data_IF_654867695061
#
_entry.id   IF_654867695061
#
_cell.length_a   1.000
_cell.length_b   1.000
_cell.length_c   1.000
_cell.angle_alpha   90.00
_cell.angle_beta   90.00
_cell.angle_gamma   90.00
#
_symmetry.space_group_name_H-M   'P 1'
#
loop_
_entity.id
_entity.type
_entity.pdbx_description
1 polymer ?
#
# COMPACT_ATOMS: atom_id res chain seq x y z
N UNK A 1 -0.97 6.94 -5.13
CA UNK A 1 -0.45 6.04 -4.43
C UNK A 1 0.35 6.21 -3.33
N UNK A 2 0.42 6.14 -2.83
CA UNK A 2 1.62 6.09 -1.62
C UNK A 2 1.61 5.42 -0.33
N UNK A 3 2.81 4.35 -0.49
CA UNK A 3 2.90 3.71 0.66
C UNK A 3 3.51 4.77 2.03
N UNK A 4 3.13 5.19 3.17
CA UNK A 4 3.62 6.00 4.37
C UNK A 4 4.07 5.57 4.81
N UNK A 5 4.50 4.22 5.09
CA UNK A 5 5.20 3.37 6.31
C UNK A 5 5.23 4.31 7.77
N UNK A 6 3.54 3.46 7.58
CA UNK A 6 2.55 4.02 8.90
C UNK A 6 3.11 5.48 9.57
N UNK A 7 2.19 6.80 8.30
CA UNK A 7 2.22 8.14 8.41
C UNK A 7 3.76 8.20 8.59
N UNK A 8 5.17 7.77 8.14
CA UNK A 8 6.49 8.10 8.83
C UNK A 8 6.71 8.02 10.42
N UNK A 9 5.94 6.84 10.99
CA UNK A 9 6.15 6.51 12.47
C UNK A 9 5.95 7.63 12.92
N UNK A 10 4.84 8.91 12.50
CA UNK A 10 4.41 9.79 13.57
C UNK A 10 5.33 10.78 13.67
N UNK A 11 6.47 10.54 12.74
CA UNK A 11 7.47 11.64 13.33
C UNK A 11 7.39 13.41 12.83
N UNK A 12 7.89 13.77 13.88
CA UNK A 12 7.09 15.63 13.31
C UNK A 12 8.83 16.02 12.86
N UNK A 13 8.32 17.21 11.97
CA UNK A 13 9.59 17.89 11.51
C UNK A 13 9.91 19.04 12.67
N UNK A 14 10.74 19.90 12.83
CA UNK A 14 11.03 20.87 13.72
C UNK A 14 10.11 22.16 14.19
N UNK A 15 9.21 22.03 13.05
CA UNK A 15 8.03 22.98 13.40
C UNK A 15 6.97 22.17 14.25
N UNK A 16 6.70 20.72 14.79
CA UNK A 16 6.26 20.19 15.73
C UNK A 16 4.79 19.33 14.55
N UNK A 17 5.21 20.07 12.98
CA UNK A 17 3.96 19.27 12.12
C UNK A 17 3.91 17.75 11.70
N UNK A 18 3.29 17.44 10.97
CA UNK A 18 3.18 15.91 10.65
C UNK A 18 3.53 16.36 9.12
N UNK A 19 5.00 15.94 8.32
CA UNK A 19 5.09 16.14 6.72
C UNK A 19 4.89 15.50 5.87
N UNK A 20 4.27 13.75 6.23
CA UNK A 20 2.97 13.27 5.14
C UNK A 20 1.69 13.57 5.52
N UNK A 21 1.45 14.12 6.61
CA UNK A 21 -0.23 14.83 6.54
C UNK A 21 -0.06 16.04 5.29
N UNK A 22 0.56 16.96 6.00
CA UNK A 22 0.99 18.48 5.41
C UNK A 22 1.39 18.44 3.94
N UNK A 23 1.73 17.23 3.52
CA UNK A 23 1.76 16.58 1.74
C UNK A 23 0.71 16.30 1.36
N UNK A 24 -0.06 14.90 2.09
CA UNK A 24 -1.03 14.96 1.43
C UNK A 24 -2.36 15.93 1.29
N UNK A 25 -2.56 16.55 2.03
CA UNK A 25 -3.43 17.79 2.17
C UNK A 25 -2.81 18.93 0.83
N UNK A 26 -1.68 19.28 0.71
CA UNK A 26 -1.23 20.24 0.07
C UNK A 26 -1.55 19.91 -1.36
N UNK A 27 -1.43 17.85 -1.87
CA UNK A 27 -1.21 17.45 -3.16
C UNK A 27 -2.59 17.89 -3.61
N UNK A 28 -3.60 17.98 -3.44
CA UNK A 28 -5.21 18.43 -3.64
C UNK A 28 -5.70 17.83 -4.54
N UNK A 29 -4.56 15.92 -4.53
CA UNK A 29 -5.23 14.72 -5.09
C UNK A 29 -6.71 14.91 -5.02
N UNK A 30 -7.96 14.36 -6.24
CA UNK A 30 -9.14 14.22 -5.52
C UNK A 30 -9.57 12.83 -5.39
N UNK A 31 -8.48 11.77 -5.17
CA UNK A 31 -8.22 10.33 -4.48
C UNK A 31 -6.69 10.20 -4.29
N UNK A 32 -6.77 9.85 -2.77
CA UNK A 32 -5.47 9.19 -2.41
C UNK A 32 -5.46 8.08 -1.80
N UNK A 33 -4.92 6.90 -2.23
CA UNK A 33 -4.44 5.84 -2.32
C UNK A 33 -3.30 5.47 -1.02
N UNK A 34 -3.19 4.83 0.05
CA UNK A 34 -2.50 4.79 1.03
C UNK A 34 -2.36 3.79 1.57
N UNK A 35 -0.74 2.74 1.41
CA UNK A 35 -0.43 1.53 2.01
C UNK A 35 0.56 1.85 3.07
N UNK A 36 0.09 0.80 4.24
CA UNK A 36 0.27 1.09 5.64
C UNK A 36 0.66 2.61 5.87
N UNK A 37 -1.02 3.01 5.65
CA UNK A 37 -1.69 3.95 6.76
C UNK A 37 -1.95 4.37 8.04
N UNK A 38 -2.12 3.28 8.89
CA UNK A 38 -2.10 3.07 10.08
C UNK A 38 -1.38 4.18 11.09
N UNK A 39 -2.51 4.79 11.89
CA UNK A 39 -1.46 5.69 12.74
C UNK A 39 -0.67 5.24 13.80
N UNK A 40 0.21 5.05 13.86
CA UNK A 40 1.49 4.76 14.81
C UNK A 40 0.62 5.40 16.25
N UNK A 41 1.14 4.71 17.48
CA UNK A 41 0.33 5.08 18.76
C UNK A 41 0.55 6.53 19.17
N UNK A 42 1.49 7.17 18.81
CA UNK A 42 1.84 8.56 18.75
C UNK A 42 0.74 9.76 18.64
N UNK A 43 0.22 9.01 17.54
CA UNK A 43 -0.60 10.21 16.33
C UNK A 43 -1.45 9.16 16.49
N UNK A 44 -3.02 9.85 16.89
CA UNK A 44 -4.22 9.47 17.25
C UNK A 44 -4.94 9.64 15.33
N UNK A 45 -5.87 8.53 15.30
CA UNK A 45 -6.26 7.73 13.78
C UNK A 45 -7.72 9.14 13.68
N UNK A 46 -7.99 9.57 14.99
CA UNK A 46 -9.20 10.52 14.51
C UNK A 46 -8.74 11.99 14.50
N UNK A 47 -7.28 12.23 15.17
CA UNK A 47 -6.45 13.51 14.51
C UNK A 47 -6.38 13.22 13.03
N UNK A 48 -5.69 12.55 12.53
CA UNK A 48 -5.29 12.40 11.20
C UNK A 48 -7.03 12.66 9.89
N UNK A 49 -8.24 11.63 10.72
CA UNK A 49 -9.30 11.75 9.83
C UNK A 49 -10.08 13.34 9.93
N UNK A 50 -9.54 13.57 11.15
CA UNK A 50 -10.20 15.31 11.09
C UNK A 50 -9.63 16.41 10.54
N UNK A 51 -8.42 16.32 10.27
CA UNK A 51 -7.23 16.62 9.36
C UNK A 51 -8.18 16.23 7.33
N UNK A 52 -7.84 15.16 7.34
CA UNK A 52 -8.11 14.57 6.16
C UNK A 52 -9.65 15.18 5.53
N UNK A 53 -10.57 15.42 6.22
CA UNK A 53 -12.25 15.55 6.17
C UNK A 53 -12.40 17.06 6.48
N UNK A 54 -11.49 17.72 6.75
CA UNK A 54 -11.58 19.24 6.59
C UNK A 54 -10.77 20.01 5.54
N UNK A 55 -10.25 18.77 4.93
CA UNK A 55 -9.46 19.19 3.56
C UNK A 55 -10.49 18.55 2.17
N UNK A 56 -11.52 18.84 2.83
CA UNK A 56 -12.67 17.88 2.06
C UNK A 56 -12.68 16.22 1.88
N UNK A 57 -12.11 15.27 2.08
CA UNK A 57 -12.31 14.21 1.72
C UNK A 57 -13.04 13.49 2.71
N UNK A 58 -13.68 12.27 2.16
CA UNK A 58 -14.38 11.15 2.69
C UNK A 58 -13.28 10.04 3.00
N UNK A 59 -13.58 9.46 4.10
CA UNK A 59 -12.58 8.75 4.60
C UNK A 59 -13.01 7.16 4.33
N UNK A 60 -12.31 6.34 3.47
CA UNK A 60 -12.35 4.80 3.66
C UNK A 60 -11.44 3.55 4.05
N UNK A 61 -12.00 3.19 4.58
CA UNK A 61 -10.91 1.39 5.18
C UNK A 61 -11.69 0.71 5.68
N UNK A 62 -10.94 -0.31 5.13
CA UNK A 62 -11.09 -1.58 5.31
C UNK A 62 -10.69 -2.31 6.34
N UNK A 63 -11.17 -2.87 7.27
CA UNK A 63 -10.14 -3.15 8.62
C UNK A 63 -10.63 -4.76 9.32
N UNK A 64 -10.97 -5.94 8.87
CA UNK A 64 -11.21 -6.94 9.05
C UNK A 64 -10.52 -7.64 9.89
N UNK A 65 -9.42 -7.38 10.33
CA UNK A 65 -8.31 -8.09 11.29
C UNK A 65 -7.21 -8.83 10.60
N UNK A 66 -7.67 -9.33 9.57
CA UNK A 66 -6.80 -10.26 8.46
C UNK A 66 -5.49 -9.52 8.13
N UNK A 67 -5.59 -8.20 7.54
CA UNK A 67 -3.97 -7.63 7.35
C UNK A 67 -4.40 -5.92 7.52
N UNK A 68 -3.09 -5.91 6.88
CA UNK A 68 -3.20 -4.02 7.34
C UNK A 68 -4.00 -3.37 6.49
N UNK A 69 -4.52 -2.69 7.25
CA UNK A 69 -5.75 -1.32 6.75
C UNK A 69 -4.78 -0.18 5.51
N UNK A 70 -5.89 -0.41 3.92
CA UNK A 70 -5.75 0.42 3.13
C UNK A 70 -6.57 0.98 3.68
N UNK A 71 -6.38 2.38 3.14
CA UNK A 71 -6.90 3.58 3.26
C UNK A 71 -7.11 4.42 2.07
N UNK A 72 -8.17 4.61 1.73
CA UNK A 72 -8.79 5.65 0.44
C UNK A 72 -9.56 7.24 1.01
N UNK A 73 -8.51 8.15 0.35
CA UNK A 73 -9.71 9.62 0.79
C UNK A 73 -9.88 10.10 -0.41
N UNK A 74 -10.96 10.30 -0.57
CA UNK A 74 -11.76 10.73 -1.73
C UNK A 74 -12.51 11.93 -2.00
N UNK A 75 -12.60 12.45 -2.23
CA UNK A 75 -13.52 13.76 -2.54
C UNK A 75 -14.75 13.28 -3.72
N UNK A 76 -14.71 12.46 -4.13
CA UNK A 76 -15.15 11.74 -4.87
C UNK A 76 -16.57 11.11 -3.99
N UNK A 77 -17.69 10.76 -4.22
CA UNK A 77 -18.79 10.01 -3.66
C UNK A 77 -18.50 8.67 -3.62
N UNK A 78 -18.23 8.33 -2.80
CA UNK A 78 -17.51 6.52 -2.60
C UNK A 78 -19.37 5.55 -2.80
N UNK A 79 -19.44 4.42 -3.79
CA UNK A 79 -20.71 3.95 -3.61
C UNK A 79 -20.32 2.38 -2.78
N UNK A 80 -19.63 1.86 -2.86
CA UNK A 80 -19.25 0.75 -2.57
C UNK A 80 -17.60 0.71 -2.05
N UNK A 81 -17.34 -0.21 -1.01
CA UNK A 81 -15.96 -0.92 -0.70
C UNK A 81 -15.80 -2.15 -0.31
N UNK A 82 -14.77 -2.87 -0.88
CA UNK A 82 -15.11 -4.31 -0.81
C UNK A 82 -13.30 -4.80 -0.60
N UNK A 83 -13.32 -5.54 -0.08
CA UNK A 83 -11.97 -6.62 0.31
C UNK A 83 -11.58 -7.62 -1.56
N UNK A 84 -10.83 -7.38 -1.74
CA UNK A 84 -10.27 -8.29 -2.57
C UNK A 84 -9.99 -9.88 -1.53
N UNK A 85 -10.58 -10.71 -1.70
CA UNK A 85 -9.76 -12.06 -0.61
C UNK A 85 -9.05 -12.70 -1.58
N UNK A 86 -7.52 -12.45 -1.48
CA UNK A 86 -6.56 -13.87 -1.39
C UNK A 86 -5.82 -14.20 -0.78
N UNK A 87 -4.99 -15.05 -0.67
CA UNK A 87 -4.00 -15.48 0.53
C UNK A 87 -3.02 -14.44 1.04
N UNK A 88 -2.92 -13.48 1.84
CA UNK A 88 -1.68 -13.22 2.60
C UNK A 88 -2.24 -13.19 4.29
N UNK A 89 -1.31 -12.78 5.17
CA UNK A 89 -0.79 -12.29 6.67
C UNK A 89 -1.10 -11.15 7.01
N UNK A 90 -0.67 -10.11 5.74
CA UNK A 90 -0.35 -8.94 6.07
C UNK A 90 -0.69 -7.84 5.02
N UNK A 91 -1.15 -8.17 3.89
CA UNK A 91 -1.25 -7.15 2.57
C UNK A 91 -2.67 -7.79 2.13
N UNK A 92 -3.31 -6.60 1.12
CA UNK A 92 -3.91 -7.00 0.92
C UNK A 92 -4.26 -5.82 -0.27
N UNK A 93 -5.85 -6.17 -0.53
CA UNK A 93 -6.59 -4.85 -1.94
C UNK A 93 -8.10 -4.52 -1.55
N UNK A 94 -7.97 -3.12 -1.91
CA UNK A 94 -9.23 -2.92 -1.00
C UNK A 94 -9.63 -2.33 -2.72
N UNK A 95 -11.02 -2.51 -2.97
CA UNK A 95 -11.65 -2.14 -4.32
C UNK A 95 -12.51 -1.22 -3.36
N UNK A 96 -12.82 -0.29 -4.41
CA UNK A 96 -13.94 1.12 -4.36
C UNK A 96 -14.34 1.59 -5.67
N UNK A 97 -15.49 1.92 -5.36
CA UNK A 97 -16.14 2.22 -6.40
C UNK A 97 -16.72 3.59 -6.32
N UNK A 98 -16.71 4.45 -7.06
CA UNK A 98 -16.68 6.00 -6.99
C UNK A 98 -17.65 6.59 -7.89
N UNK A 99 -17.90 7.52 -7.65
CA UNK A 99 -19.12 8.18 -8.71
C UNK A 99 -18.00 9.66 -8.83
N UNK A 100 -18.02 9.76 -10.79
CA UNK A 100 -17.37 10.66 -11.67
C UNK A 100 -18.44 10.92 -12.29
N UNK A 101 -18.90 12.18 -12.02
CA UNK A 101 -20.08 12.66 -12.82
C UNK A 101 -21.56 12.14 -12.86
N UNK A 102 -21.12 11.14 -13.91
CA UNK A 102 -23.06 9.87 -14.25
C UNK A 102 -22.45 8.15 -14.30
N UNK A 103 -20.80 8.72 -14.08
CA UNK A 103 -20.28 6.95 -14.22
C UNK A 103 -19.88 6.64 -13.37
N UNK A 104 -19.47 5.20 -12.99
CA UNK A 104 -18.92 4.63 -11.93
C UNK A 104 -17.41 4.26 -11.98
N UNK A 105 -16.38 4.68 -11.60
CA UNK A 105 -15.05 4.22 -11.93
C UNK A 105 -15.01 3.30 -10.42
N UNK A 106 -14.09 2.40 -11.00
CA UNK A 106 -13.67 1.29 -9.83
C UNK A 106 -12.06 1.53 -9.64
N UNK A 107 -11.65 1.64 -8.32
CA UNK A 107 -10.34 1.84 -8.04
C UNK A 107 -10.08 0.74 -7.08
N UNK A 108 -9.06 0.35 -7.52
CA UNK A 108 -8.36 -0.63 -6.90
C UNK A 108 -7.22 -0.32 -6.19
N UNK A 109 -7.09 -0.15 -4.59
CA UNK A 109 -5.49 0.33 -4.11
C UNK A 109 -4.95 -0.87 -3.54
N UNK A 110 -3.77 -1.99 -4.03
CA UNK A 110 -3.08 -2.91 -3.91
C UNK A 110 -2.05 -2.72 -2.74
N UNK A 111 -1.84 -3.41 -1.72
CA UNK A 111 -0.26 -3.53 -1.04
C UNK A 111 -0.77 -5.04 -1.28
N UNK A 112 0.25 -5.70 -2.61
CA UNK A 112 0.86 -6.97 -2.47
C UNK A 112 1.94 -7.98 -1.45
N UNK A 113 2.16 -8.64 -1.64
CA UNK A 113 2.60 -9.56 -1.15
C UNK A 113 4.49 -8.86 -1.21
N UNK A 114 4.89 -8.61 0.12
CA UNK A 114 6.29 -7.99 0.02
C UNK A 114 7.05 -8.71 0.44
N UNK A 115 8.63 -8.58 -0.01
CA UNK A 115 9.23 -9.32 0.13
C UNK A 115 10.24 -9.79 1.83
N UNK A 116 9.41 -8.92 2.73
CA UNK A 116 9.49 -9.34 4.53
C UNK A 116 10.76 -9.47 4.49
N UNK A 117 11.49 -8.35 4.03
CA UNK A 117 13.54 -8.40 3.95
C UNK A 117 13.50 -7.89 5.43
N UNK A 118 14.40 -8.67 6.66
CA UNK A 118 14.63 -7.53 7.69
C UNK A 118 15.71 -6.89 7.76
N UNK A 119 15.85 -6.03 9.09
CA UNK A 119 17.24 -4.81 8.47
C UNK A 119 18.32 -6.22 8.55
N UNK A 120 18.77 -6.83 8.76
CA UNK A 120 19.58 -8.30 8.70
C UNK A 120 19.83 -8.58 7.04
N UNK A 121 18.63 -8.68 6.68
CA UNK A 121 18.78 -8.48 4.78
C UNK A 121 19.40 -7.52 4.19
N UNK A 122 18.57 -6.67 4.93
CA UNK A 122 19.12 -5.44 4.09
C UNK A 122 20.43 -4.83 4.13
N UNK A 123 21.36 -5.50 5.45
CA UNK A 123 22.58 -5.46 4.95
C UNK A 123 23.64 -6.14 4.54
N UNK A 124 23.13 -7.63 4.72
CA UNK A 124 23.51 -8.67 3.61
C UNK A 124 23.49 -8.35 2.22
N UNK A 125 22.45 -7.94 2.27
CA UNK A 125 21.75 -7.15 0.32
C UNK A 125 23.40 -5.94 -0.10
N UNK A 126 23.51 -5.44 1.09
CA UNK A 126 24.39 -3.96 0.69
C UNK A 126 25.68 -4.91 0.55
N UNK A 127 26.51 -5.70 1.31
CA UNK A 127 27.64 -6.43 1.81
C UNK A 127 27.48 -6.95 0.33
N UNK A 128 26.83 -7.66 0.19
CA UNK A 128 26.33 -8.58 -1.32
C UNK A 128 27.31 -7.58 -2.45
N UNK A 129 26.41 -6.36 -2.41
CA UNK A 129 26.52 -5.45 -3.37
C UNK A 129 28.22 -4.90 -3.37
N UNK A 130 28.61 -4.55 -1.83
CA UNK A 130 30.08 -3.89 -1.61
C UNK A 130 30.95 -4.73 -1.95
N UNK A 131 30.82 -6.23 -1.98
CA UNK A 131 32.33 -7.42 -2.09
C UNK A 131 31.31 -8.38 -2.40
N UNK A 132 31.02 -8.87 -3.91
CA UNK A 132 30.38 -10.07 -4.53
C UNK A 132 31.15 -11.06 -4.28
N UNK A 133 32.71 -11.07 -4.02
CA UNK A 133 33.41 -11.99 -3.67
C UNK A 133 33.75 -12.61 -2.59
N UNK A 134 33.13 -12.09 -1.34
CA UNK A 134 33.13 -11.78 -0.40
C UNK A 134 32.85 -13.72 0.24
N UNK A 135 33.96 -14.66 1.04
CA UNK A 135 33.64 -15.85 1.62
C UNK A 135 31.39 -15.90 1.66
N UNK A 136 31.09 -15.40 2.33
CA UNK A 136 29.65 -15.41 2.37
C UNK A 136 28.93 -14.90 1.81
N UNK A 137 29.12 -13.87 0.26
CA UNK A 137 28.22 -13.73 -0.45
C UNK A 137 27.04 -14.78 -1.19
N UNK A 138 27.73 -15.66 -1.49
CA UNK A 138 26.75 -16.89 -2.21
C UNK A 138 25.54 -17.09 -1.04
N UNK A 139 26.01 -17.82 0.04
CA UNK A 139 25.38 -18.09 0.84
C UNK A 139 23.89 -17.51 1.39
N UNK A 140 25.08 -16.07 1.41
CA UNK A 140 23.53 -14.49 1.43
C UNK A 140 22.77 -14.47 0.75
N UNK A 141 23.49 -14.57 -0.55
CA UNK A 141 22.35 -14.28 -1.70
C UNK A 141 21.31 -15.30 -2.14
N UNK A 142 22.17 -16.68 -1.74
CA UNK A 142 20.96 -17.69 -2.01
C UNK A 142 19.67 -17.50 -0.92
N UNK A 143 19.59 -16.89 0.46
CA UNK A 143 18.79 -17.05 0.83
C UNK A 143 17.97 -15.70 0.35
N UNK A 144 18.54 -14.75 0.35
CA UNK A 144 17.22 -13.56 -0.51
C UNK A 144 16.83 -13.94 -1.62
N UNK A 145 17.38 -14.63 -2.71
CA UNK A 145 16.65 -15.33 -3.60
C UNK A 145 15.70 -16.24 -3.22
N UNK A 146 15.61 -16.65 -1.92
CA UNK A 146 14.80 -18.13 -1.60
C UNK A 146 13.57 -16.79 -1.07
N UNK A 147 14.08 -15.64 -0.25
CA UNK A 147 12.61 -15.28 0.42
C UNK A 147 12.39 -14.32 -0.65
N UNK A 148 12.99 -13.78 -1.48
CA UNK A 148 12.03 -12.94 -2.84
C UNK A 148 11.07 -13.89 -3.74
N UNK A 149 11.36 -14.90 -4.02
CA UNK A 149 10.76 -16.17 -4.96
C UNK A 149 9.44 -16.29 -3.99
N UNK A 150 10.02 -16.77 -2.81
CA UNK A 150 8.41 -17.01 -1.87
C UNK A 150 7.50 -15.63 -2.04
N UNK A 151 8.12 -14.48 -2.01
CA UNK A 151 7.06 -13.64 -2.28
C UNK A 151 6.64 -13.75 -3.51
N UNK A 152 7.23 -13.40 -4.42
CA UNK A 152 6.98 -13.99 -6.01
C UNK A 152 6.19 -14.84 -6.38
N UNK A 153 5.77 -15.72 -5.47
CA UNK A 153 5.25 -16.92 -5.56
C UNK A 153 3.25 -17.06 -5.24
N UNK A 154 3.35 -15.99 -4.40
CA UNK A 154 2.11 -15.36 -3.69
C UNK A 154 1.57 -14.15 -4.47
N UNK A 155 2.60 -13.48 -4.87
CA UNK A 155 1.96 -12.09 -5.49
C UNK A 155 0.85 -12.68 -7.08
N UNK A 156 1.99 -13.50 -7.81
CA UNK A 156 1.36 -14.25 -9.14
C UNK A 156 -0.66 -14.12 -8.74
N UNK A 157 -0.84 -15.44 -7.69
CA UNK A 157 -2.07 -15.51 -7.07
C UNK A 157 -2.77 -14.56 -6.53
N UNK A 158 -2.10 -13.34 -6.01
CA UNK A 158 -2.83 -12.10 -5.63
C UNK A 158 -3.02 -10.97 -6.84
N UNK A 159 -2.28 -11.10 -8.22
CA UNK A 159 -2.34 -10.49 -9.35
C UNK A 159 -3.69 -11.21 -9.91
N UNK A 160 -3.81 -12.26 -10.39
CA UNK A 160 -5.00 -13.21 -10.66
C UNK A 160 -6.12 -12.60 -9.54
N UNK A 161 -6.39 -12.59 -8.74
CA UNK A 161 -7.99 -12.92 -8.08
C UNK A 161 -8.15 -11.24 -7.97
N UNK A 162 -6.66 -9.77 -8.41
CA UNK A 162 -7.46 -8.26 -8.56
C UNK A 162 -7.80 -8.36 -9.93
N UNK A 163 -7.17 -9.32 -10.60
CA UNK A 163 -7.64 -9.59 -12.17
C UNK A 163 -9.16 -9.57 -12.53
N UNK A 164 -9.41 -11.04 -11.92
CA UNK A 164 -10.63 -11.56 -11.82
C UNK A 164 -11.72 -11.00 -11.34
N UNK A 165 -11.76 -9.97 -10.18
CA UNK A 165 -12.68 -9.02 -9.75
C UNK A 165 -12.64 -7.99 -10.54
N UNK A 166 -11.60 -7.70 -11.41
CA UNK A 166 -11.84 -6.29 -11.85
C UNK A 166 -12.71 -6.72 -13.68
N UNK A 167 -12.10 -7.68 -13.96
CA UNK A 167 -13.44 -8.51 -14.62
C UNK A 167 -14.46 -8.70 -14.63
N UNK A 168 -14.97 -9.21 -13.34
CA UNK A 168 -16.36 -9.99 -12.93
C UNK A 168 -16.94 -8.52 -12.54
N UNK A 169 -16.71 -7.45 -11.82
CA UNK A 169 -17.20 -5.98 -11.84
C UNK A 169 -17.84 -5.63 -13.57
N UNK A 170 -17.58 -5.99 -14.77
CA UNK A 170 -17.88 -5.01 -15.71
C UNK A 170 -17.78 -3.52 -15.94
N UNK A 171 -17.01 -3.13 -15.13
CA UNK A 171 -16.70 -1.30 -15.08
C UNK A 171 -15.80 -1.28 -15.68
N UNK A 172 -16.24 -0.72 -17.21
CA UNK A 172 -15.03 -0.35 -17.89
C UNK A 172 -13.47 0.95 -17.84
N UNK A 173 -14.42 2.04 -16.83
CA UNK A 173 -13.50 3.15 -16.00
C UNK A 173 -13.22 2.29 -15.10
N UNK A 174 -11.46 1.91 -15.08
CA UNK A 174 -11.23 0.92 -13.55
C UNK A 174 -9.67 1.64 -13.45
N UNK A 175 -9.45 2.36 -12.70
CA UNK A 175 -7.77 2.18 -11.87
C UNK A 175 -7.56 1.47 -10.84
N UNK A 176 -6.20 1.04 -10.98
CA UNK A 176 -5.61 0.01 -10.18
C UNK A 176 -4.10 0.68 -10.08
N UNK A 177 -3.69 0.89 -8.69
CA UNK A 177 -3.03 1.36 -8.22
C UNK A 177 -2.12 0.87 -6.94
N UNK A 178 -1.25 1.19 -6.19
CA UNK A 178 -0.83 0.38 -4.77
C UNK A 178 0.39 0.46 -4.83
N UNK A 179 1.09 -0.28 -4.27
CA UNK A 179 2.43 -0.83 -3.51
C UNK A 179 2.39 -2.19 -3.91
N UNK A 180 2.94 -2.56 -5.66
CA UNK A 180 2.79 -3.85 -6.11
C UNK A 180 3.92 -4.69 -5.14
N UNK A 181 5.01 -4.21 -4.64
CA UNK A 181 6.03 -4.73 -3.83
C UNK A 181 7.33 -5.57 -5.12
N UNK A 182 7.24 -4.71 -6.16
CA UNK A 182 7.89 -5.63 -7.28
C UNK A 182 8.61 -4.57 -7.70
N UNK A 183 9.49 -4.62 -9.01
CA UNK A 183 10.11 -3.83 -10.03
C UNK A 183 9.69 -3.46 -11.17
N UNK A 184 9.07 -2.49 -11.79
CA UNK A 184 8.89 -2.62 -13.25
C UNK A 184 9.25 -2.97 -14.14
N UNK A 185 10.46 -3.77 -13.85
CA UNK A 185 11.19 -4.36 -14.68
C UNK A 185 11.51 -6.02 -14.42
N UNK A 186 10.46 -6.36 -13.26
CA UNK A 186 10.67 -7.62 -13.25
C UNK A 186 9.94 -8.80 -13.99
#
# INVERSE_FOLDING_TARGET
TYNTEFLARGEKNAEGRYPILDYLVASEADIICLQEGVAPKNLKSEYVDSIMAKAGYHIRRLHDGKAEPQFVYSRLPVLSVHRIAYESTTNGSLAVELLYGQDTVLLVNNHLESYKLTPEDKMKYKEIIKDPESGHAESNSRELVRKMAGASRLRGPQVDSVLNYVEKSGRKAVIVCGDLNDSPIS
#
